data_IF_211430376413
#
_entry.id   IF_211430376413
#
_cell.length_a   1.000
_cell.length_b   1.000
_cell.length_c   1.000
_cell.angle_alpha   90.00
_cell.angle_beta   90.00
_cell.angle_gamma   90.00
#
_symmetry.space_group_name_H-M   'P 1'
#
loop_
_entity.id
_entity.type
_entity.pdbx_description
1 polymer ?
#
# COMPACT_ATOMS: atom_id res chain seq x y z
N UNK A 1 -21.23 -5.06 -17.36
CA UNK A 1 -20.73 -4.90 -15.88
C UNK A 1 -19.35 -5.47 -15.89
N UNK A 2 -19.69 -6.74 -15.45
CA UNK A 2 -18.53 -8.02 -15.48
C UNK A 2 -17.75 -7.52 -17.25
N UNK A 3 -18.28 -7.92 -18.05
CA UNK A 3 -17.36 -7.68 -19.45
C UNK A 3 -16.78 -6.16 -19.47
N UNK A 4 -16.83 -5.48 -18.80
CA UNK A 4 -16.26 -3.73 -18.86
C UNK A 4 -16.70 -2.81 -19.69
N UNK A 5 -17.76 -3.42 -20.75
CA UNK A 5 -18.47 -2.27 -21.24
C UNK A 5 -19.67 -1.42 -20.84
N UNK A 6 -19.83 -1.31 -19.86
CA UNK A 6 -20.73 -0.62 -19.33
C UNK A 6 -20.18 -0.37 -17.80
N UNK A 7 -20.08 0.91 -16.91
CA UNK A 7 -19.48 0.99 -15.64
C UNK A 7 -20.25 0.38 -14.66
N UNK A 8 -21.35 0.87 -14.51
CA UNK A 8 -23.03 0.75 -13.74
C UNK A 8 -24.08 0.51 -14.16
N UNK A 9 -25.01 0.00 -13.52
CA UNK A 9 -26.24 -0.46 -14.13
C UNK A 9 -27.44 -0.35 -13.12
N UNK A 10 -28.81 0.20 -13.34
CA UNK A 10 -29.57 0.15 -12.54
C UNK A 10 -30.76 -0.40 -13.16
N UNK A 11 -31.51 -1.75 -12.11
CA UNK A 11 -32.61 -2.21 -12.35
C UNK A 11 -33.68 -1.37 -11.66
N UNK A 12 -34.93 -1.23 -12.48
CA UNK A 12 -36.04 -0.59 -11.80
C UNK A 12 -36.89 -1.99 -11.22
N UNK A 13 -37.52 -1.91 -9.95
CA UNK A 13 -37.97 -2.76 -9.43
C UNK A 13 -39.15 -2.94 -9.32
N UNK A 14 -39.20 -1.20 -9.53
CA UNK A 14 -40.67 -0.49 -8.87
C UNK A 14 -40.85 1.39 -9.41
N UNK A 15 -42.04 1.90 -9.39
CA UNK A 15 -41.82 2.81 -9.64
C UNK A 15 -41.19 3.91 -8.21
N UNK A 16 -40.97 3.11 -7.42
CA UNK A 16 -40.35 3.96 -5.98
C UNK A 16 -38.88 3.24 -5.94
N UNK A 17 -38.72 2.04 -6.93
CA UNK A 17 -37.54 1.13 -6.26
C UNK A 17 -36.80 0.81 -7.19
N UNK A 18 -35.29 0.97 -6.70
CA UNK A 18 -34.35 0.08 -7.75
C UNK A 18 -33.46 -0.42 -7.15
N UNK A 19 -32.58 -1.23 -7.72
CA UNK A 19 -30.98 -1.80 -7.18
C UNK A 19 -30.10 -1.40 -8.55
N UNK A 20 -29.14 -0.99 -7.65
CA UNK A 20 -27.75 -0.18 -8.61
C UNK A 20 -26.77 -1.60 -8.38
N UNK A 21 -26.10 -1.63 -9.63
CA UNK A 21 -25.15 -3.18 -9.83
C UNK A 21 -24.17 -2.23 -10.55
N UNK A 22 -23.16 -2.84 -9.39
CA UNK A 22 -22.02 -1.94 -9.61
C UNK A 22 -20.54 -2.99 -9.64
N UNK A 23 -19.28 -2.97 -9.99
CA UNK A 23 -18.08 -3.93 -10.41
C UNK A 23 -17.78 -3.51 -8.97
N UNK A 24 -17.17 -2.31 -8.67
CA UNK A 24 -16.72 -1.78 -7.42
C UNK A 24 -16.98 -0.96 -7.04
N UNK A 25 -17.67 -0.66 -5.65
CA UNK A 25 -18.17 0.38 -5.19
C UNK A 25 -17.22 1.57 -4.62
N UNK A 26 -16.99 2.53 -5.38
CA UNK A 26 -15.78 3.65 -4.79
C UNK A 26 -16.16 4.70 -4.05
N UNK A 27 -15.77 4.78 -3.26
CA UNK A 27 -15.82 6.23 -2.08
C UNK A 27 -16.45 7.33 -2.92
N UNK A 28 -15.84 7.41 -4.15
CA UNK A 28 -16.28 8.79 -4.83
C UNK A 28 -17.13 8.33 -5.72
N UNK A 29 -18.33 7.81 -5.47
CA UNK A 29 -19.35 7.04 -6.36
C UNK A 29 -20.62 8.22 -6.12
N UNK A 30 -20.51 8.63 -7.09
CA UNK A 30 -22.25 9.50 -7.15
C UNK A 30 -23.45 9.35 -7.75
N UNK A 31 -23.05 8.29 -8.52
CA UNK A 31 -24.11 7.58 -9.62
C UNK A 31 -25.33 7.00 -8.41
N UNK A 32 -25.31 6.49 -7.60
CA UNK A 32 -26.30 6.20 -6.65
C UNK A 32 -27.24 7.57 -6.62
N UNK A 33 -26.37 8.63 -6.05
CA UNK A 33 -26.64 10.23 -5.81
C UNK A 33 -27.49 10.94 -6.48
N UNK A 34 -26.98 10.44 -7.73
CA UNK A 34 -27.75 11.58 -9.29
C UNK A 34 -28.75 10.39 -9.46
N UNK A 35 -28.94 8.82 -9.68
CA UNK A 35 -29.41 8.18 -9.89
C UNK A 35 -31.36 8.52 -8.79
N UNK A 36 -30.97 8.62 -7.84
CA UNK A 36 -31.96 8.85 -6.96
C UNK A 36 -32.47 10.16 -6.78
N UNK A 37 -31.72 11.27 -7.30
CA UNK A 37 -32.67 13.03 -8.02
C UNK A 37 -33.09 12.88 -8.87
N UNK A 38 -32.90 12.22 -9.96
CA UNK A 38 -33.06 12.06 -11.34
C UNK A 38 -34.66 11.42 -11.37
N UNK A 39 -34.28 10.13 -10.78
CA UNK A 39 -35.47 9.20 -10.65
C UNK A 39 -36.85 9.68 -9.46
N UNK A 40 -36.49 10.19 -8.57
CA UNK A 40 -37.16 11.25 -7.57
C UNK A 40 -38.09 12.25 -8.65
N UNK A 41 -37.37 12.24 -9.23
CA UNK A 41 -37.88 13.92 -10.02
C UNK A 41 -38.99 13.68 -10.95
N UNK A 42 -38.48 12.65 -11.65
CA UNK A 42 -39.33 11.46 -12.90
C UNK A 42 -40.41 10.66 -12.17
N UNK A 43 -40.35 10.50 -10.87
CA UNK A 43 -41.58 9.83 -10.11
C UNK A 43 -42.75 11.05 -9.97
N UNK A 44 -42.33 12.16 -9.20
CA UNK A 44 -43.02 13.10 -9.18
C UNK A 44 -43.85 14.07 -9.90
N UNK A 45 -43.05 13.53 -10.99
CA UNK A 45 -43.56 14.55 -12.36
C UNK A 45 -44.43 13.86 -13.12
N UNK A 46 -44.42 12.21 -13.19
CA UNK A 46 -45.44 11.51 -13.51
C UNK A 46 -46.24 11.42 -12.64
N UNK A 47 -46.40 11.65 -11.21
CA UNK A 47 -47.49 11.15 -10.59
C UNK A 47 -48.20 12.31 -10.33
N UNK A 48 -47.26 13.63 -10.67
CA UNK A 48 -48.33 15.08 -10.74
C UNK A 48 -49.58 14.83 -12.21
N UNK A 49 -48.94 14.68 -13.20
CA UNK A 49 -49.43 14.36 -14.25
C UNK A 49 -50.30 13.46 -14.28
N UNK A 50 -50.71 12.30 -13.60
CA UNK A 50 -51.75 11.14 -13.66
C UNK A 50 -52.56 11.60 -12.62
N UNK A 51 -52.57 12.51 -11.80
CA UNK A 51 -53.62 12.58 -10.81
C UNK A 51 -54.09 13.83 -10.76
N UNK A 52 -53.86 14.74 -11.38
CA UNK A 52 -54.61 15.86 -11.30
C UNK A 52 -54.89 16.94 -9.85
N UNK A 53 -53.89 17.13 -9.18
CA UNK A 53 -53.22 17.16 -8.24
C UNK A 53 -54.06 18.16 -7.38
N UNK A 54 -54.32 17.50 -6.11
CA UNK A 54 -54.84 18.40 -4.63
C UNK A 54 -53.30 19.12 -3.93
N UNK A 55 -53.18 20.02 -3.54
CA UNK A 55 -52.58 20.14 -2.32
C UNK A 55 -51.72 18.89 -1.72
N UNK A 56 -52.59 18.39 -0.87
CA UNK A 56 -52.13 17.55 0.09
C UNK A 56 -51.72 16.02 -0.48
N UNK A 57 -52.12 15.58 -1.81
CA UNK A 57 -51.70 14.68 -2.56
C UNK A 57 -50.12 15.32 -3.41
N UNK A 58 -50.05 16.43 -3.38
CA UNK A 58 -49.09 16.58 -4.03
C UNK A 58 -47.64 16.80 -2.94
N UNK A 59 -47.90 16.86 -1.80
CA UNK A 59 -47.27 16.99 -0.47
C UNK A 59 -46.99 15.48 -0.26
N UNK A 60 -48.34 14.35 -0.24
CA UNK A 60 -47.63 13.15 0.05
C UNK A 60 -46.70 12.55 -1.31
N UNK A 61 -46.87 12.95 -2.44
CA UNK A 61 -45.96 12.57 -3.31
C UNK A 61 -44.73 12.99 -3.40
N UNK A 62 -44.68 14.24 -2.68
CA UNK A 62 -43.36 15.00 -2.54
C UNK A 62 -42.40 13.92 -1.26
N UNK A 63 -43.48 13.34 -0.37
CA UNK A 63 -42.50 12.85 0.77
C UNK A 63 -42.09 11.07 0.49
N UNK A 64 -42.17 10.74 -0.85
CA UNK A 64 -42.00 9.50 -1.57
C UNK A 64 -40.44 9.68 -1.77
N UNK A 65 -40.19 8.69 -0.51
CA UNK A 65 -38.74 8.05 -0.51
C UNK A 65 -38.54 7.13 -1.34
N UNK A 66 -37.37 7.01 -2.84
CA UNK A 66 -36.98 5.80 -3.15
C UNK A 66 -36.32 5.00 -2.97
N UNK A 67 -36.01 4.05 -2.26
CA UNK A 67 -35.56 2.80 -2.13
C UNK A 67 -34.51 2.15 -2.90
N UNK A 68 -33.54 2.08 -2.61
CA UNK A 68 -32.47 1.75 -3.34
C UNK A 68 -31.59 0.72 -2.70
N UNK A 69 -31.24 -0.63 -3.05
CA UNK A 69 -29.99 -1.75 -2.95
C UNK A 69 -28.71 -1.53 -3.62
N UNK A 70 -27.76 -2.01 -3.31
CA UNK A 70 -26.91 -1.71 -3.99
C UNK A 70 -26.00 -3.01 -3.66
N UNK A 71 -25.96 -4.24 -4.62
CA UNK A 71 -25.18 -5.04 -5.14
C UNK A 71 -23.69 -4.92 -5.78
N UNK A 72 -22.70 -4.91 -5.03
CA UNK A 72 -21.37 -5.19 -5.50
C UNK A 72 -21.15 -6.50 -5.75
N UNK A 73 -21.04 -6.50 -6.86
CA UNK A 73 -20.44 -7.61 -7.84
C UNK A 73 -18.85 -8.01 -7.61
N UNK A 74 -18.29 -7.34 -7.46
CA UNK A 74 -16.60 -7.62 -7.25
C UNK A 74 -16.36 -7.86 -5.52
N UNK A 75 -15.12 -6.35 -5.42
CA UNK A 75 -15.01 -6.15 -4.23
C UNK A 75 -15.34 -4.89 -3.64
N UNK A 76 -15.97 -4.83 -2.43
CA UNK A 76 -16.56 -3.58 -1.97
C UNK A 76 -15.01 -2.75 -1.54
N UNK A 77 -14.52 -1.67 -2.08
CA UNK A 77 -14.05 -0.72 -1.94
C UNK A 77 -14.29 0.26 -0.28
N UNK A 78 -15.09 0.24 -0.22
CA UNK A 78 -15.55 1.29 0.91
C UNK A 78 -15.20 0.24 2.00
N UNK A 79 -15.75 -0.60 2.15
CA UNK A 79 -15.45 -1.44 3.26
C UNK A 79 -13.86 -2.01 3.50
N UNK A 80 -13.33 -2.23 2.38
CA UNK A 80 -11.67 -2.34 2.43
C UNK A 80 -11.28 -1.54 2.55
N UNK A 81 -11.43 -0.33 2.30
CA UNK A 81 -10.42 0.73 2.16
C UNK A 81 -9.84 1.04 3.84
N UNK A 82 -10.61 1.16 4.66
CA UNK A 82 -9.67 1.34 6.26
C UNK A 82 -8.78 0.64 6.61
N UNK A 83 -9.23 -1.00 6.38
CA UNK A 83 -8.03 -1.70 6.93
C UNK A 83 -6.54 -2.04 5.86
N UNK A 84 -7.25 -1.67 4.24
CA UNK A 84 -5.87 -1.18 3.60
C UNK A 84 -5.01 -0.52 3.69
N UNK A 85 -5.89 0.85 4.13
CA UNK A 85 -5.48 2.30 4.19
C UNK A 85 -4.74 1.84 5.61
N UNK A 86 -4.69 1.48 6.55
CA UNK A 86 -3.85 1.00 8.48
C UNK A 86 -2.72 0.09 7.54
N UNK A 87 -3.31 -1.09 6.79
CA UNK A 87 -1.84 -2.07 6.61
C UNK A 87 -0.84 -1.32 5.59
N UNK A 88 -1.36 -0.29 4.47
CA UNK A 88 -0.02 0.27 3.75
C UNK A 88 0.44 1.25 4.73
N UNK A 89 -0.17 2.24 5.45
CA UNK A 89 0.56 2.70 6.00
C UNK A 89 1.22 1.95 7.41
N UNK A 90 0.90 1.11 7.78
CA UNK A 90 2.16 -0.04 8.72
C UNK A 90 3.34 -0.18 7.63
N UNK A 91 2.90 -0.76 6.39
CA UNK A 91 4.11 -1.17 5.62
C UNK A 91 4.94 -0.36 5.56
N UNK A 92 4.31 1.33 5.23
CA UNK A 92 5.32 2.07 4.95
C UNK A 92 6.19 3.14 6.23
N UNK A 93 5.45 3.01 7.36
CA UNK A 93 6.51 3.34 8.70
C UNK A 93 7.08 2.48 8.88
N UNK A 94 7.37 0.86 8.87
CA UNK A 94 8.02 -0.20 9.35
C UNK A 94 9.41 -0.15 8.29
N UNK A 95 8.98 0.16 6.72
CA UNK A 95 10.16 0.43 5.96
C UNK A 95 10.92 1.48 5.91
N UNK A 96 10.16 1.88 6.12
CA UNK A 96 11.00 3.82 6.18
C UNK A 96 12.00 3.43 7.71
N UNK A 97 11.42 3.75 8.88
CA UNK A 97 11.53 3.51 10.00
C UNK A 97 12.86 2.37 10.24
N UNK A 98 12.59 1.12 9.85
CA UNK A 98 13.98 0.57 9.88
C UNK A 98 14.96 -0.14 8.84
N UNK A 99 14.86 0.75 7.80
CA UNK A 99 15.58 0.82 6.54
C UNK A 99 16.56 1.84 6.97
N UNK A 100 16.04 3.19 7.36
CA UNK A 100 16.89 4.38 7.82
C UNK A 100 17.43 4.01 9.08
N UNK A 101 17.74 3.14 10.40
CA UNK A 101 18.17 2.09 10.92
C UNK A 101 19.29 1.56 10.24
N UNK A 102 18.84 0.66 9.32
CA UNK A 102 20.20 0.17 8.69
C UNK A 102 21.03 0.68 8.04
N UNK A 103 20.73 2.04 7.34
CA UNK A 103 21.82 3.20 7.15
C UNK A 103 22.81 3.78 8.39
N UNK A 104 21.82 4.48 9.25
CA UNK A 104 22.14 5.01 9.90
C UNK A 104 23.27 4.03 11.35
N UNK A 105 23.07 2.96 11.05
CA UNK A 105 23.85 1.85 11.73
C UNK A 105 25.41 1.70 11.45
N UNK A 106 25.22 1.16 9.80
CA UNK A 106 26.66 1.43 9.43
C UNK A 106 26.97 2.62 9.56
N UNK A 107 26.93 3.57 9.11
CA UNK A 107 27.09 4.71 8.96
C UNK A 107 28.15 5.14 10.68
N UNK A 108 27.04 4.70 11.55
CA UNK A 108 27.84 5.31 13.08
C UNK A 108 28.80 4.10 13.51
N UNK A 109 28.75 2.50 12.78
CA UNK A 109 30.18 1.80 12.82
C UNK A 109 31.16 2.66 12.08
N UNK A 110 30.84 2.60 10.89
CA UNK A 110 32.13 3.92 10.16
C UNK A 110 32.69 4.62 10.86
N UNK A 111 32.15 5.54 11.28
CA UNK A 111 32.23 6.89 11.98
C UNK A 111 33.48 7.03 13.39
N UNK A 112 32.99 5.45 14.29
CA UNK A 112 33.32 5.60 15.26
C UNK A 112 34.77 5.00 15.03
N UNK A 113 35.20 4.11 14.27
CA UNK A 113 36.08 3.19 13.55
C UNK A 113 35.88 1.75 14.10
N UNK A 114 34.43 1.22 14.59
CA UNK A 114 34.63 0.10 14.90
C UNK A 114 34.55 -0.58 13.70
N UNK A 115 34.30 -0.20 12.74
CA UNK A 115 34.18 -1.05 11.38
C UNK A 115 35.77 -1.61 11.27
N UNK A 116 36.60 -0.93 11.23
CA UNK A 116 37.60 -1.40 11.33
C UNK A 116 38.03 -2.97 11.77
N UNK A 117 37.41 -3.00 13.39
CA UNK A 117 37.64 -4.01 14.21
C UNK A 117 36.97 -5.23 13.18
N UNK A 118 35.85 -4.47 12.96
CA UNK A 118 34.52 -5.96 12.45
C UNK A 118 34.93 -6.39 11.01
N UNK A 119 35.69 -5.70 10.37
CA UNK A 119 35.99 -6.15 8.70
C UNK A 119 37.27 -6.95 9.52
N UNK A 120 38.34 -7.30 10.17
CA UNK A 120 39.22 -8.05 10.53
C UNK A 120 38.66 -9.46 10.78
N UNK A 121 36.94 -9.56 11.74
CA UNK A 121 36.56 -10.83 11.94
C UNK A 121 35.93 -11.29 11.20
N UNK A 122 35.03 -10.11 10.07
CA UNK A 122 33.73 -10.59 9.17
C UNK A 122 33.87 -10.01 7.99
N UNK A 123 33.43 -11.04 6.94
CA UNK A 123 33.80 -10.36 5.37
C UNK A 123 32.80 -9.68 5.38
N UNK A 124 32.78 -8.16 4.56
CA UNK A 124 31.72 -6.75 4.57
C UNK A 124 30.72 -6.95 4.15
N UNK A 125 30.36 -8.41 3.31
CA UNK A 125 29.18 -8.70 2.81
C UNK A 125 28.03 -9.14 3.31
N UNK A 126 29.32 -10.53 4.64
CA UNK A 126 27.89 -10.91 5.27
C UNK A 126 27.75 -9.96 6.53
N UNK A 127 28.94 -9.26 7.11
CA UNK A 127 28.02 -8.39 7.60
C UNK A 127 26.40 -7.06 7.37
N UNK A 128 26.63 -6.86 6.28
CA UNK A 128 25.52 -5.83 5.44
C UNK A 128 24.30 -7.04 5.36
N UNK A 129 24.33 -8.32 5.11
CA UNK A 129 23.20 -9.54 4.92
C UNK A 129 22.96 -9.44 6.10
N UNK A 130 23.52 -9.33 7.65
CA UNK A 130 23.16 -9.46 8.70
C UNK A 130 22.33 -8.61 9.13
N UNK A 131 23.22 -7.18 8.91
CA UNK A 131 22.43 -6.51 9.40
C UNK A 131 20.66 -6.35 8.87
N UNK A 132 20.81 -6.38 7.41
CA UNK A 132 19.29 -6.18 6.68
C UNK A 132 18.42 -7.21 7.54
N UNK A 133 19.18 -8.74 7.40
CA UNK A 133 17.95 -9.81 7.68
C UNK A 133 17.84 -9.47 9.15
N UNK A 134 18.77 -8.79 10.05
CA UNK A 134 18.51 -8.71 11.44
C UNK A 134 16.67 -7.49 11.85
N UNK A 135 17.46 -6.66 10.54
CA UNK A 135 16.27 -5.43 10.91
C UNK A 135 14.84 -6.17 10.24
N UNK A 136 15.05 -6.58 9.25
CA UNK A 136 13.90 -7.55 8.58
C UNK A 136 12.92 -8.33 9.74
N UNK A 137 13.85 -9.04 10.51
CA UNK A 137 13.00 -10.16 11.94
C UNK A 137 12.47 -8.59 12.82
N UNK A 138 13.28 -7.90 13.43
CA UNK A 138 12.68 -6.77 14.14
C UNK A 138 11.46 -6.35 13.65
N UNK A 139 11.61 -5.62 12.41
CA UNK A 139 10.42 -5.04 11.66
C UNK A 139 8.95 -6.12 11.48
N UNK A 140 9.51 -7.18 11.32
CA UNK A 140 8.19 -8.41 11.14
C UNK A 140 7.87 -8.45 12.38
N UNK A 141 8.65 -8.66 13.51
CA UNK A 141 8.16 -9.07 14.35
C UNK A 141 7.34 -7.99 15.15
N UNK A 142 7.58 -6.50 14.88
CA UNK A 142 6.56 -5.46 15.01
C UNK A 142 5.57 -5.40 14.51
N UNK A 143 5.17 -5.69 13.05
CA UNK A 143 3.61 -5.67 12.86
C UNK A 143 3.16 -6.81 13.31
N UNK A 144 3.68 -7.98 13.08
CA UNK A 144 3.12 -9.24 14.08
C UNK A 144 1.87 -9.04 15.26
N UNK A 145 3.58 -8.17 16.43
CA UNK A 145 2.87 -7.86 17.19
C UNK A 145 1.93 -6.92 17.58
N UNK A 146 2.13 -5.69 17.01
CA UNK A 146 1.03 -4.26 16.40
C UNK A 146 -0.29 -4.83 16.11
N UNK A 147 -0.47 -5.87 14.97
CA UNK A 147 -1.77 -6.40 14.39
C UNK A 147 -2.37 -7.47 14.70
N UNK A 148 -1.48 -8.37 15.62
CA UNK A 148 -1.51 -9.46 16.96
C UNK A 148 -2.59 -8.81 18.16
N UNK A 149 -1.51 -7.63 18.64
CA UNK A 149 -2.23 -6.99 19.84
C UNK A 149 -3.62 -6.68 19.53
N UNK A 150 -3.66 -5.63 18.77
CA UNK A 150 -4.71 -4.95 18.31
C UNK A 150 -5.92 -6.03 17.62
N UNK A 151 -5.83 -6.65 17.04
CA UNK A 151 -7.19 -7.92 17.18
C UNK A 151 -7.35 -8.36 18.50
N UNK A 152 -6.60 -9.10 19.27
CA UNK A 152 -6.39 -9.37 20.52
C UNK A 152 -7.50 -8.66 21.13
N UNK A 153 -7.27 -7.11 21.25
CA UNK A 153 -7.87 -6.34 22.43
C UNK A 153 -9.05 -5.99 21.56
N UNK A 154 -9.56 -5.80 20.32
CA UNK A 154 -10.61 -6.09 19.17
C UNK A 154 -11.73 -6.97 19.50
N UNK A 155 -11.08 -8.31 19.47
CA UNK A 155 -12.16 -9.37 20.18
C UNK A 155 -11.94 -9.59 21.47
N UNK A 156 -11.69 -8.97 22.72
CA UNK A 156 -11.96 -8.59 24.29
C UNK A 156 -13.24 -7.40 24.19
N UNK A 157 -12.86 -6.52 23.31
CA UNK A 157 -14.14 -5.63 23.46
C UNK A 157 -15.27 -5.39 22.49
N UNK A 158 -15.12 -6.83 21.63
CA UNK A 158 -16.26 -6.39 20.41
C UNK A 158 -17.41 -5.75 21.04
N UNK A 159 -18.25 -6.43 21.88
CA UNK A 159 -19.22 -5.68 22.36
C UNK A 159 -19.71 -4.46 23.00
N UNK A 160 -18.21 -3.56 22.95
CA UNK A 160 -18.23 -1.95 23.45
C UNK A 160 -17.74 -1.37 22.17
N UNK A 161 -16.73 -1.66 21.23
CA UNK A 161 -16.38 -1.42 20.19
C UNK A 161 -17.42 -1.72 19.07
N UNK A 162 -18.52 -0.83 19.25
CA UNK A 162 -20.02 -1.26 17.85
C UNK A 162 -19.86 -0.20 16.62
N UNK A 163 -18.70 0.53 16.71
CA UNK A 163 -18.25 1.55 15.76
C UNK A 163 -18.02 0.99 14.12
N UNK A 164 -19.08 1.18 13.28
CA UNK A 164 -19.18 1.01 11.86
C UNK A 164 -17.70 0.88 11.46
N UNK A 165 -16.81 1.66 11.59
CA UNK A 165 -15.62 1.69 11.32
C UNK A 165 -14.71 1.42 11.52
N UNK A 166 -14.48 1.02 12.71
CA UNK A 166 -13.70 0.05 13.45
C UNK A 166 -14.16 -1.14 13.19
N UNK A 167 -15.18 -1.95 13.09
CA UNK A 167 -15.55 -3.39 12.66
C UNK A 167 -15.28 -3.74 11.31
N UNK A 168 -15.08 -2.74 10.64
CA UNK A 168 -14.84 -2.51 9.05
C UNK A 168 -13.26 -2.94 9.29
N UNK A 169 -12.61 -2.35 9.88
CA UNK A 169 -10.60 -2.38 9.86
C UNK A 169 -10.59 -3.44 10.48
N UNK A 170 -11.43 -4.32 11.26
CA UNK A 170 -11.08 -5.91 11.86
C UNK A 170 -12.04 -6.84 11.55
N UNK A 171 -12.76 -6.72 9.57
CA UNK A 171 -13.18 -7.57 9.30
C UNK A 171 -12.27 -8.04 8.14
N UNK A 172 -11.36 -7.95 8.40
CA UNK A 172 -10.26 -8.48 7.54
C UNK A 172 -10.07 -9.82 7.18
N UNK A 173 -9.63 -10.32 6.24
CA UNK A 173 -9.68 -12.15 5.79
C UNK A 173 -8.08 -12.27 6.08
N UNK A 174 -7.61 -13.03 6.83
CA UNK A 174 -6.23 -13.46 7.21
C UNK A 174 -5.42 -14.03 6.00
N UNK A 175 -5.95 -14.12 5.24
CA UNK A 175 -5.32 -14.32 3.33
C UNK A 175 -4.51 -12.53 3.08
N UNK A 176 -5.01 -11.75 3.45
CA UNK A 176 -4.86 -10.49 3.01
C UNK A 176 -3.39 -9.88 4.25
N UNK A 177 -3.31 -10.67 5.20
CA UNK A 177 -2.33 -10.11 6.46
C UNK A 177 -1.28 -11.11 5.83
N UNK A 178 -1.43 -12.39 5.34
CA UNK A 178 -0.27 -13.26 4.92
C UNK A 178 0.38 -12.33 3.43
N UNK A 179 -0.78 -11.95 2.66
CA UNK A 179 -0.36 -10.89 1.51
C UNK A 179 0.73 -10.09 1.90
N UNK A 180 0.08 -9.17 2.92
CA UNK A 180 1.08 -7.98 4.12
C UNK A 180 2.80 -8.39 4.09
N UNK A 181 2.51 -9.15 4.68
CA UNK A 181 3.86 -9.84 5.38
C UNK A 181 4.90 -10.61 4.44
N UNK A 182 4.23 -11.11 3.20
CA UNK A 182 5.27 -11.84 2.13
C UNK A 182 5.58 -10.09 1.60
N UNK A 183 4.77 -8.99 0.90
CA UNK A 183 5.17 -8.12 0.20
C UNK A 183 5.74 -7.37 1.36
N UNK A 184 5.57 -7.61 2.74
CA UNK A 184 6.48 -6.37 3.26
C UNK A 184 8.08 -7.41 3.75
N UNK A 185 8.26 -8.45 3.46
CA UNK A 185 9.63 -9.00 3.66
C UNK A 185 10.38 -8.88 2.47
N UNK A 186 9.64 -8.96 1.41
CA UNK A 186 10.08 -8.39 -0.15
C UNK A 186 10.71 -7.10 -0.20
N UNK A 187 9.76 -6.09 -0.11
CA UNK A 187 9.79 -5.08 -0.05
C UNK A 187 10.65 -4.07 0.86
N UNK A 188 10.79 -4.77 1.99
CA UNK A 188 11.69 -3.94 3.48
C UNK A 188 13.59 -4.56 2.82
N UNK A 189 13.48 -5.58 2.26
CA UNK A 189 15.14 -6.05 1.93
C UNK A 189 15.68 -5.43 0.99
N UNK A 190 14.45 -4.96 -0.48
CA UNK A 190 14.91 -4.11 -1.24
C UNK A 190 15.57 -3.06 -0.66
N UNK A 191 14.58 -2.23 0.03
CA UNK A 191 14.89 -0.63 0.73
C UNK A 191 15.93 -0.79 1.49
N UNK A 192 16.07 -1.81 2.21
CA UNK A 192 16.84 -2.06 3.24
C UNK A 192 18.57 -2.15 2.69
N UNK A 193 18.34 -3.39 1.93
CA UNK A 193 19.83 -3.03 0.99
C UNK A 193 20.38 -1.60 0.50
N UNK A 194 19.49 -0.78 -0.30
CA UNK A 194 19.72 0.24 -0.76
C UNK A 194 20.51 1.15 0.41
N UNK A 195 19.54 1.24 1.56
CA UNK A 195 20.18 2.03 2.84
C UNK A 195 20.94 1.49 3.49
N UNK A 196 21.72 0.43 3.44
CA UNK A 196 22.52 -0.26 3.70
C UNK A 196 23.83 0.15 3.31
N UNK A 197 23.96 0.24 1.32
CA UNK A 197 24.40 0.85 0.78
C UNK A 197 24.88 1.61 0.83
N UNK A 198 24.02 2.92 1.07
CA UNK A 198 24.07 3.97 0.72
C UNK A 198 24.65 4.51 2.45
N UNK A 199 23.98 3.61 3.55
CA UNK A 199 25.01 4.18 4.65
C UNK A 199 26.61 3.91 4.56
N UNK A 200 27.05 2.56 3.93
CA UNK A 200 28.48 2.32 3.97
C UNK A 200 28.97 3.53 3.28
N UNK A 201 29.05 4.53 2.49
CA UNK A 201 29.41 5.14 1.72
C UNK A 201 29.21 6.97 2.58
N UNK A 202 28.86 6.90 3.26
CA UNK A 202 28.78 8.10 4.51
C UNK A 202 30.26 8.17 5.42
N UNK A 203 30.25 8.97 4.92
CA UNK A 203 31.72 9.91 5.79
C UNK A 203 31.40 9.95 7.44
N UNK A 204 29.97 11.19 7.42
CA UNK A 204 29.90 11.31 8.77
C UNK A 204 28.34 10.65 9.25
N UNK A 205 27.79 10.37 10.23
CA UNK A 205 26.45 9.89 10.80
C UNK A 205 25.60 11.35 10.43
N UNK A 206 25.77 12.59 10.83
CA UNK A 206 25.14 13.37 9.94
C UNK A 206 24.67 13.80 8.50
N UNK A 207 25.78 13.19 7.65
CA UNK A 207 25.11 13.27 6.48
C UNK A 207 24.46 12.21 5.86
N UNK A 208 23.91 11.02 6.30
CA UNK A 208 23.10 10.04 6.04
C UNK A 208 21.28 10.81 5.92
N UNK A 209 21.21 11.43 6.88
CA UNK A 209 19.65 12.24 6.55
C UNK A 209 19.51 12.73 4.98
N UNK A 210 20.68 13.57 4.47
CA UNK A 210 20.72 13.75 3.38
C UNK A 210 20.89 13.20 2.31
N UNK A 211 21.65 11.80 2.15
CA UNK A 211 22.39 10.61 1.53
C UNK A 211 20.79 9.71 1.15
N UNK A 212 20.29 9.91 2.13
CA UNK A 212 18.59 8.90 2.00
C UNK A 212 17.68 9.11 1.34
N UNK A 213 18.01 10.55 1.44
CA UNK A 213 16.20 11.26 0.66
C UNK A 213 15.90 10.71 -0.74
N UNK A 214 16.96 10.31 -1.72
CA UNK A 214 16.36 9.91 -3.01
C UNK A 214 15.40 8.48 -3.24
N UNK A 215 16.19 7.77 -1.82
CA UNK A 215 15.43 6.30 -1.63
C UNK A 215 14.14 6.78 -0.93
N UNK A 216 14.43 7.83 0.05
CA UNK A 216 12.99 7.96 0.76
C UNK A 216 11.90 9.05 -0.14
N UNK A 217 12.33 9.92 -1.05
CA UNK A 217 11.30 10.21 -2.19
C UNK A 217 11.11 9.20 -2.78
N UNK A 218 11.69 8.28 -3.28
CA UNK A 218 10.83 7.45 -4.42
C UNK A 218 9.65 6.27 -3.81
N UNK A 219 10.06 6.27 -2.82
CA UNK A 219 8.93 5.28 -1.66
C UNK A 219 8.31 6.52 -1.31
N UNK A 220 7.89 7.44 -0.95
CA UNK A 220 6.89 8.65 -0.73
C UNK A 220 6.46 8.87 -1.99
N UNK A 221 6.70 8.59 -3.23
CA UNK A 221 6.28 8.81 -4.46
C UNK A 221 4.97 7.81 -4.75
N UNK A 222 5.96 6.36 -4.19
CA UNK A 222 5.31 5.24 -4.46
C UNK A 222 3.73 5.08 -3.50
N UNK A 223 4.39 5.73 -2.52
CA UNK A 223 2.66 5.56 -1.49
C UNK A 223 2.02 6.86 -1.58
N UNK A 224 2.40 7.95 -2.38
CA UNK A 224 1.00 8.80 -3.01
C UNK A 224 0.39 8.12 -3.89
N UNK A 225 0.94 8.13 -5.11
CA UNK A 225 0.51 7.30 -6.01
C UNK A 225 -0.77 6.08 -5.62
N UNK A 226 -0.61 5.15 -4.38
CA UNK A 226 -1.37 4.17 -3.97
C UNK A 226 -2.44 4.96 -3.06
N UNK A 227 -1.88 6.00 -2.62
CA UNK A 227 -3.15 6.77 -1.87
C UNK A 227 -3.90 7.63 -2.36
N UNK A 228 -3.53 8.02 -3.75
CA UNK A 228 -4.23 8.79 -4.54
C UNK A 228 -5.30 7.77 -5.48
N UNK A 229 -4.73 6.48 -5.75
CA UNK A 229 -5.50 5.28 -6.49
C UNK A 229 -6.72 4.61 -5.90
N UNK A 230 -6.24 4.73 -4.29
CA UNK A 230 -7.53 4.15 -3.40
C UNK A 230 -8.53 5.50 -2.96
N UNK A 231 -8.54 6.76 -2.76
CA UNK A 231 -9.04 7.78 -2.89
C UNK A 231 -10.16 7.92 -4.44
N UNK A 232 -9.36 7.85 -5.23
CA UNK A 232 -10.03 7.76 -6.63
C UNK A 232 -10.97 6.84 -6.91
N UNK A 233 -10.89 5.43 -5.81
CA UNK A 233 -11.40 4.50 -6.72
C UNK A 233 -10.61 3.59 -7.77
N UNK A 234 -9.81 4.07 -8.41
CA UNK A 234 -9.10 3.66 -9.20
C UNK A 234 -7.80 2.66 -9.24
N UNK A 235 -8.42 2.14 -8.42
CA UNK A 235 -6.77 1.09 -7.87
C UNK A 235 -6.50 -0.24 -8.38
N UNK A 236 -7.43 -0.62 -9.37
CA UNK A 236 -7.02 -1.37 -11.04
C UNK A 236 -6.77 -0.25 -12.37
N UNK A 237 -6.42 0.53 -12.15
CA UNK A 237 -6.06 1.69 -13.82
C UNK A 237 -4.42 1.17 -13.94
N UNK A 238 -4.75 1.22 -15.36
CA UNK A 238 -3.44 0.99 -15.95
C UNK A 238 -1.84 1.61 -15.47
N UNK A 239 -1.98 3.14 -14.84
CA UNK A 239 -1.05 3.18 -13.84
C UNK A 239 -0.62 2.59 -12.73
N UNK A 240 -1.43 1.80 -11.79
CA UNK A 240 -1.37 0.78 -10.71
C UNK A 240 -1.02 -0.37 -11.38
N UNK A 241 -1.28 -0.74 -12.52
CA UNK A 241 -1.24 -1.92 -12.89
C UNK A 241 0.40 -1.94 -13.01
N UNK A 242 0.98 -0.75 -13.73
CA UNK A 242 2.11 -0.74 -13.95
C UNK A 242 3.24 -1.03 -12.72
N UNK A 243 2.62 0.30 -11.54
CA UNK A 243 3.18 -0.16 -10.23
C UNK A 243 3.37 -1.14 -9.64
N UNK A 244 2.16 -2.40 -9.83
CA UNK A 244 2.58 -3.62 -9.52
C UNK A 244 3.59 -4.11 -9.83
N UNK A 245 4.04 -4.22 -11.07
CA UNK A 245 5.10 -4.76 -11.52
C UNK A 245 6.96 -4.16 -10.78
N UNK A 246 6.55 -3.24 -11.17
CA UNK A 246 7.85 -2.40 -10.63
C UNK A 246 8.14 -2.34 -9.09
N UNK A 247 9.81 -2.99 -8.65
CA UNK A 247 9.90 -3.54 -7.72
C UNK A 247 9.91 -2.79 -6.31
N UNK A 248 10.10 -1.68 -6.69
CA UNK A 248 10.29 -0.57 -5.97
C UNK A 248 8.77 0.11 -5.56
N UNK A 249 7.72 -0.21 -6.22
CA UNK A 249 6.57 0.13 -5.62
C UNK A 249 5.22 -0.16 -5.42
N UNK A 250 5.80 -2.07 -6.32
CA UNK A 250 5.11 -2.86 -6.02
C UNK A 250 4.40 -3.53 -4.14
N UNK A 251 5.50 -3.60 -3.98
CA UNK A 251 5.35 -3.78 -2.52
C UNK A 251 3.57 -3.17 -1.96
N UNK A 252 3.36 -1.87 -2.21
CA UNK A 252 2.30 -1.49 -1.63
C UNK A 252 1.55 -1.14 -2.61
N UNK A 253 1.81 -1.07 -4.09
CA UNK A 253 0.15 -1.42 -4.89
C UNK A 253 0.04 -2.68 -5.38
N UNK A 254 0.82 -3.41 -5.91
CA UNK A 254 0.42 -4.68 -5.65
C UNK A 254 -0.75 -5.25 -4.74
N UNK A 255 -0.12 -5.39 -3.30
CA UNK A 255 -1.22 -5.23 -2.60
C UNK A 255 -2.55 -4.62 -2.27
N UNK A 256 -2.56 -3.29 -2.52
CA UNK A 256 -3.37 -2.21 -2.51
C UNK A 256 -4.41 -2.95 -3.46
N UNK A 257 -3.68 -3.47 -4.40
CA UNK A 257 -4.37 -4.04 -5.70
C UNK A 257 -5.22 -5.62 -5.36
N UNK A 258 -4.65 -6.09 -4.50
CA UNK A 258 -4.82 -7.29 -3.89
C UNK A 258 -6.39 -6.95 -3.29
N UNK A 259 -6.39 -5.87 -1.94
CA UNK A 259 -7.48 -5.62 -1.13
C UNK A 259 -8.44 -4.87 -1.82
N UNK A 260 -8.53 -4.71 -2.61
CA UNK A 260 -9.47 -3.37 -3.10
C UNK A 260 -9.89 -3.99 -4.54
N UNK A 261 -9.57 -4.79 -5.31
CA UNK A 261 -9.66 -4.91 -6.45
C UNK A 261 -9.85 -6.87 -6.73
N UNK A 262 -10.20 -7.25 -7.60
CA UNK A 262 -9.89 -8.57 -8.22
C UNK A 262 -8.83 -8.58 -8.85
N UNK A 263 -7.84 -9.37 -8.43
CA UNK A 263 -6.57 -9.49 -9.40
C UNK A 263 -6.48 -11.69 -9.23
N UNK A 264 -6.14 -11.40 -10.71
CA UNK A 264 -6.03 -12.65 -11.26
C UNK A 264 -4.79 -13.22 -10.62
N UNK A 265 -4.45 -14.99 -9.64
CA UNK A 265 -3.63 -15.04 -9.10
C UNK A 265 -2.19 -15.24 -10.19
N UNK A 266 -2.15 -15.38 -11.16
CA UNK A 266 -1.12 -15.02 -11.99
C UNK A 266 -0.22 -13.84 -11.97
N UNK A 267 -1.00 -12.52 -12.24
CA UNK A 267 -0.65 -11.56 -11.77
C UNK A 267 0.07 -11.14 -10.70
N UNK A 268 -0.46 -11.40 -9.42
CA UNK A 268 0.22 -11.55 -7.77
C UNK A 268 1.46 -12.26 -7.70
N UNK A 269 1.28 -13.73 -8.72
CA UNK A 269 2.42 -14.95 -8.70
C UNK A 269 4.03 -13.79 -9.64
N UNK A 270 3.40 -13.33 -10.64
CA UNK A 270 4.80 -12.35 -11.67
C UNK A 270 5.07 -11.50 -10.72
N UNK A 271 4.34 -10.40 -10.02
CA UNK A 271 4.63 -9.75 -9.19
C UNK A 271 5.68 -10.25 -8.21
N UNK A 272 5.49 -11.36 -7.42
CA UNK A 272 6.47 -11.52 -6.44
C UNK A 272 7.67 -12.22 -6.85
N UNK A 273 7.89 -13.19 -8.22
CA UNK A 273 8.96 -12.99 -8.85
C UNK A 273 10.14 -12.17 -9.37
N UNK A 274 9.05 -11.01 -9.74
CA UNK A 274 9.68 -9.91 -9.99
C UNK A 274 10.67 -9.34 -9.09
N UNK A 275 9.98 -9.60 -7.99
CA UNK A 275 10.16 -8.68 -6.56
C UNK A 275 11.63 -9.81 -5.99
N UNK A 276 11.60 -10.83 -5.92
CA UNK A 276 12.36 -12.08 -5.78
C UNK A 276 13.65 -11.94 -6.41
N UNK A 277 13.53 -11.90 -7.66
CA UNK A 277 14.59 -11.35 -8.56
C UNK A 277 15.65 -10.00 -8.38
N UNK A 278 14.42 -9.34 -8.30
CA UNK A 278 15.14 -7.70 -7.61
C UNK A 278 15.46 -7.73 -6.64
N UNK A 279 15.04 -8.39 -5.52
CA UNK A 279 16.00 -8.52 -3.88
C UNK A 279 17.07 -9.04 -4.63
N UNK A 280 17.41 -10.61 -4.78
CA UNK A 280 18.41 -10.79 -5.20
C UNK A 280 19.34 -9.57 -6.06
N UNK A 281 19.30 -9.26 -6.96
CA UNK A 281 19.85 -8.32 -7.88
C UNK A 281 20.44 -7.20 -7.39
N UNK A 282 19.07 -6.62 -6.18
CA UNK A 282 19.65 -5.34 -5.52
C UNK A 282 20.67 -5.96 -4.48
N UNK A 283 20.03 -6.53 -3.75
CA UNK A 283 20.77 -7.25 -2.41
C UNK A 283 22.83 -7.64 -2.94
N UNK A 284 22.75 -8.27 -4.68
CA UNK A 284 24.58 -8.43 -4.76
C UNK A 284 24.71 -7.32 -5.13
N UNK A 285 24.23 -6.35 -5.94
CA UNK A 285 25.19 -4.38 -6.24
C UNK A 285 25.20 -4.00 -4.91
N UNK A 286 24.51 -3.66 -3.77
CA UNK A 286 24.41 -3.30 -2.50
C UNK A 286 25.47 -3.98 -1.69
N UNK A 287 25.51 -5.26 -2.03
CA UNK A 287 26.76 -5.78 -1.05
C UNK A 287 28.12 -5.25 -1.68
N UNK A 288 28.02 -5.32 -3.02
CA UNK A 288 29.52 -4.71 -4.10
C UNK A 288 29.87 -3.34 -3.59
N UNK A 289 28.76 -2.67 -3.67
CA UNK A 289 28.92 -1.32 -2.70
C UNK A 289 28.72 -1.08 -1.44
N UNK A 290 29.10 -1.60 -0.69
CA UNK A 290 29.26 -1.99 1.05
C UNK A 290 30.59 -2.25 1.15
N UNK A 291 30.98 -3.48 0.04
CA UNK A 291 32.41 -3.48 0.25
C UNK A 291 33.18 -2.76 0.02
N UNK A 292 33.12 -2.07 -0.86
CA UNK A 292 33.80 -0.60 -1.45
C UNK A 292 33.59 0.28 -0.70
N UNK A 293 32.59 0.56 0.45
CA UNK A 293 32.00 2.17 1.31
C UNK A 293 32.45 1.94 2.13
N UNK A 294 32.71 1.05 3.00
CA UNK A 294 32.93 0.67 4.51
C UNK A 294 34.66 0.67 4.59
N UNK A 295 35.53 0.45 3.23
CA UNK A 295 36.56 0.50 3.41
C UNK A 295 37.07 1.63 2.82
N UNK A 296 36.22 2.87 2.58
CA UNK A 296 36.61 4.33 2.02
C UNK A 296 36.65 5.23 2.95
N UNK A 297 37.08 6.27 3.59
CA UNK A 297 37.37 6.70 4.42
C UNK A 297 37.86 8.25 3.95
N UNK A 298 36.91 9.54 4.61
CA UNK A 298 37.45 10.89 4.13
C UNK A 298 36.14 11.19 3.54
N UNK A 299 36.30 12.07 2.25
CA UNK A 299 35.24 12.55 1.76
C UNK A 299 34.38 11.37 1.00
N UNK A 300 32.73 11.95 0.66
CA UNK A 300 32.40 10.46 0.15
C UNK A 300 32.59 10.59 -1.10
N UNK A 301 32.42 9.19 -1.75
CA UNK A 301 33.13 9.48 -3.08
C UNK A 301 32.11 9.36 -3.57
N UNK A 302 32.74 10.25 -5.08
CA UNK A 302 31.46 10.51 -6.53
C UNK A 302 31.00 8.99 -6.68
N UNK A 303 29.27 9.03 -7.11
CA UNK A 303 29.08 7.77 -7.03
C UNK A 303 29.29 7.12 -8.49
N UNK A 304 30.25 7.40 -9.71
CA UNK A 304 30.86 7.43 -10.97
C UNK A 304 32.22 6.80 -10.26
N UNK A 305 32.89 6.79 -9.16
CA UNK A 305 34.04 6.31 -8.82
C UNK A 305 33.99 5.12 -7.64
N UNK A 306 32.29 5.00 -7.43
CA UNK A 306 32.41 3.66 -6.59
C UNK A 306 31.89 2.70 -7.69
N UNK A 307 31.27 3.07 -9.31
CA UNK A 307 30.67 2.32 -10.43
C UNK A 307 32.24 1.86 -11.04
N UNK A 308 33.29 2.63 -10.65
CA UNK A 308 34.35 2.25 -11.47
C UNK A 308 35.27 1.47 -10.51
N UNK A 309 35.35 1.13 -9.39
CA UNK A 309 36.08 0.58 -8.41
C UNK A 309 34.95 -1.19 -8.62
N UNK A 310 33.51 -0.78 -8.51
CA UNK A 310 32.46 -2.28 -8.97
C UNK A 310 33.02 -2.84 -10.13
N UNK A 311 33.01 -1.90 -11.19
CA UNK A 311 33.86 -2.50 -12.74
C UNK A 311 35.12 -3.49 -12.76
N UNK A 312 36.20 -3.05 -12.28
CA UNK A 312 37.48 -3.67 -11.96
C UNK A 312 38.04 -4.49 -11.81
N UNK A 313 36.79 -4.99 -10.88
CA UNK A 313 36.77 -6.57 -10.27
C UNK A 313 35.33 -7.20 -10.41
#
# INVERSE_FOLDING_TARGET
>A
ITSGGVECAFVLNSPSSYTYYVNNLSMTDSNQAVANTVLQEVYRVNAMIQNGLSPEQAKDIMSVVIESDTMTLGVDQIKNYFYTYIMILALYMVIMLYGQLVATNVASEKSSRAMEVLITSAKPTSMMFGKVFASCIVGFTQLVLVFGSALLFYNINKAQLQNPVIASIFDMPISLFIYMLVFFVLGFLIYAFLYGAIGSTASKLEDISTMVLPVTFLFIIAFMVVLFSMIGGNVNSALMKVFSYIPFTSPMAMFTRICMSTVAWYEIFISIIILIGSTVGIGVLSAKIYRVGVLLYGTPPKFTKIIKEILKK
#
